data_IF_018076217571
#
_entry.id   IF_018076217571
#
_cell.length_a   1.000
_cell.length_b   1.000
_cell.length_c   1.000
_cell.angle_alpha   90.00
_cell.angle_beta   90.00
_cell.angle_gamma   90.00
#
_symmetry.space_group_name_H-M   'P 1'
#
loop_
_entity.id
_entity.type
_entity.pdbx_description
1 polymer ?
#
# COMPACT_ATOMS: atom_id res chain seq x y z
N UNK A 1 -10.26 15.90 -2.83
CA UNK A 1 -8.87 14.78 -2.19
C UNK A 1 -10.00 13.42 -2.95
N UNK A 2 -9.16 12.93 -3.64
CA UNK A 2 -9.74 11.66 -4.47
C UNK A 2 -10.98 10.38 -4.06
N UNK A 3 -11.02 9.65 -4.15
CA UNK A 3 -11.60 8.85 -3.34
C UNK A 3 -10.75 7.89 -4.00
N UNK A 4 -10.65 6.50 -2.89
CA UNK A 4 -10.31 5.36 -3.17
C UNK A 4 -11.65 4.12 -3.02
N UNK A 5 -11.54 3.66 -4.22
CA UNK A 5 -12.61 2.91 -3.99
C UNK A 5 -12.01 1.52 -3.82
N UNK A 6 -11.25 0.69 -3.69
CA UNK A 6 -10.55 -0.27 -3.57
C UNK A 6 -10.37 -0.23 -1.58
N UNK A 7 -9.68 1.01 -1.43
CA UNK A 7 -9.32 1.28 0.15
C UNK A 7 -10.85 0.87 1.00
N UNK A 8 -11.91 1.79 0.10
CA UNK A 8 -13.12 1.76 0.52
C UNK A 8 -14.14 0.53 0.98
N UNK A 9 -13.69 -0.19 0.13
CA UNK A 9 -14.27 -1.45 -0.12
C UNK A 9 -13.72 -2.27 1.09
N UNK A 10 -12.66 -2.64 1.13
CA UNK A 10 -11.54 -3.28 2.27
C UNK A 10 -11.91 -2.62 4.33
N UNK A 11 -12.16 -1.33 3.81
CA UNK A 11 -11.68 -0.81 5.22
C UNK A 11 -10.73 -0.46 5.66
N UNK A 12 -9.87 0.23 4.60
CA UNK A 12 -8.66 0.56 4.62
C UNK A 12 -8.47 2.23 5.13
N UNK A 13 -8.24 2.27 6.14
CA UNK A 13 -7.94 4.17 6.26
C UNK A 13 -6.89 4.20 6.97
N UNK A 14 -6.62 5.77 5.64
CA UNK A 14 -5.32 6.19 5.91
C UNK A 14 -5.18 6.93 7.72
N UNK A 15 -3.69 6.61 7.40
CA UNK A 15 -3.71 7.50 9.13
C UNK A 15 -2.83 8.37 9.10
N UNK A 16 -1.51 8.59 8.18
CA UNK A 16 -1.14 9.62 7.94
C UNK A 16 0.17 9.40 6.47
N UNK A 17 -0.21 10.71 6.54
CA UNK A 17 0.88 10.49 5.19
C UNK A 17 1.39 11.86 4.60
N UNK A 18 2.86 11.94 4.27
CA UNK A 18 3.50 12.50 3.99
C UNK A 18 4.68 12.41 2.84
N UNK A 19 5.67 13.00 2.36
CA UNK A 19 6.47 13.00 1.17
C UNK A 19 7.41 11.67 1.46
N UNK A 20 7.29 10.23 1.55
CA UNK A 20 8.22 9.87 1.57
C UNK A 20 7.77 8.39 2.77
N UNK A 21 6.76 8.76 3.61
CA UNK A 21 6.09 7.70 4.50
C UNK A 21 4.95 7.97 4.64
N UNK A 22 4.17 6.75 5.07
CA UNK A 22 2.70 6.59 4.95
C UNK A 22 2.13 5.78 6.19
N UNK A 23 0.99 5.96 6.74
CA UNK A 23 0.61 4.60 7.90
C UNK A 23 -0.45 4.51 7.45
N UNK A 24 -1.27 3.63 7.48
CA UNK A 24 -2.95 3.24 6.82
C UNK A 24 -3.29 2.22 7.96
N UNK A 25 -4.31 1.58 8.52
CA UNK A 25 -4.73 1.00 8.85
C UNK A 25 -6.47 0.35 8.43
N UNK A 26 -6.44 -1.24 9.29
CA UNK A 26 -7.85 -1.61 8.50
C UNK A 26 -8.03 -2.38 10.12
N UNK A 27 -9.06 -2.37 10.38
CA UNK A 27 -9.90 -3.43 11.89
C UNK A 27 -10.30 -4.61 10.68
N UNK A 28 -10.05 -5.74 11.27
CA UNK A 28 -10.14 -6.93 10.68
C UNK A 28 -11.56 -7.26 11.08
N UNK A 29 -12.33 -8.21 9.84
CA UNK A 29 -13.49 -7.94 10.19
C UNK A 29 -13.57 -9.63 9.09
N UNK A 30 -15.02 -10.27 9.02
CA UNK A 30 -15.44 -11.31 8.56
C UNK A 30 -15.03 -11.62 6.96
N UNK A 31 -15.32 -10.56 6.24
CA UNK A 31 -15.08 -9.88 5.26
C UNK A 31 -13.29 -10.06 4.77
N UNK A 32 -12.36 -10.27 5.42
CA UNK A 32 -10.68 -10.07 5.38
C UNK A 32 -10.34 -11.44 5.23
N UNK A 33 -11.14 -12.52 6.02
CA UNK A 33 -10.93 -14.19 6.82
C UNK A 33 -10.62 -14.90 5.06
N UNK A 34 -9.56 -15.65 5.42
CA UNK A 34 -10.04 -17.12 4.43
C UNK A 34 -10.83 -18.20 5.01
N UNK A 35 -10.96 -19.04 4.16
CA UNK A 35 -11.28 -20.44 5.06
C UNK A 35 -11.16 -20.92 5.93
N UNK A 36 -9.42 -20.89 6.24
CA UNK A 36 -9.00 -21.50 7.48
C UNK A 36 -9.26 -20.14 8.89
N UNK A 37 -9.93 -19.04 8.93
CA UNK A 37 -10.32 -18.18 9.87
C UNK A 37 -9.09 -17.10 10.52
N UNK A 38 -8.40 -16.97 8.92
CA UNK A 38 -7.41 -16.17 9.40
C UNK A 38 -7.35 -14.89 8.56
N UNK A 39 -6.67 -14.14 8.32
CA UNK A 39 -6.68 -12.67 7.98
C UNK A 39 -5.89 -13.57 6.06
N UNK A 40 -6.52 -13.25 5.42
CA UNK A 40 -6.25 -13.52 3.68
C UNK A 40 -5.00 -12.88 3.62
N UNK A 41 -3.61 -13.03 3.05
CA UNK A 41 -2.46 -12.99 2.53
C UNK A 41 -2.82 -12.11 1.69
N UNK A 42 -3.96 -11.62 1.02
CA UNK A 42 -4.24 -10.08 -0.11
C UNK A 42 -4.53 -9.12 0.50
N UNK A 43 -5.64 -9.37 1.48
CA UNK A 43 -5.30 -8.52 2.59
C UNK A 43 -4.55 -7.76 3.06
N UNK A 44 -3.53 -8.49 3.48
CA UNK A 44 -2.08 -7.63 4.28
C UNK A 44 -1.76 -7.44 3.09
N UNK A 45 -1.29 -8.23 1.52
CA UNK A 45 -0.78 -7.53 0.26
C UNK A 45 -1.13 -5.91 0.23
N UNK A 46 -2.55 -5.92 0.21
CA UNK A 46 -3.29 -4.34 -0.48
C UNK A 46 -3.18 -3.20 0.40
N UNK A 47 -3.00 -3.60 2.10
CA UNK A 47 -2.02 -2.73 2.96
C UNK A 47 -0.68 -2.66 2.94
N UNK A 48 0.11 -3.02 2.44
CA UNK A 48 1.56 -3.00 1.77
C UNK A 48 1.73 -2.23 0.50
N UNK A 49 0.42 -2.73 -0.48
CA UNK A 49 0.94 -1.88 -1.73
C UNK A 49 0.34 -0.66 -1.45
N UNK A 50 -1.10 -0.32 -0.99
CA UNK A 50 -1.68 1.39 -1.08
C UNK A 50 -1.02 1.87 -0.27
N UNK A 51 0.06 1.47 1.44
CA UNK A 51 0.72 2.22 1.97
C UNK A 51 1.98 2.92 1.10
N UNK A 52 2.22 1.75 0.22
CA UNK A 52 3.94 2.51 -0.47
C UNK A 52 3.35 3.49 -1.66
N UNK A 53 1.71 3.28 -2.09
CA UNK A 53 1.83 4.17 -2.96
C UNK A 53 1.35 5.34 -2.25
N UNK A 54 1.04 5.76 -1.49
CA UNK A 54 0.73 6.64 -0.06
C UNK A 54 1.92 7.12 0.19
N UNK A 55 2.74 6.64 0.06
CA UNK A 55 4.30 7.39 0.94
C UNK A 55 4.66 8.06 -0.51
N UNK A 56 4.78 6.99 -1.33
CA UNK A 56 5.78 7.85 -2.54
C UNK A 56 4.74 9.13 -3.24
N UNK A 57 3.01 9.19 -3.07
CA UNK A 57 2.50 10.05 -3.69
C UNK A 57 3.08 11.52 -3.64
N UNK A 58 3.21 11.73 -2.27
CA UNK A 58 3.82 12.95 -2.06
C UNK A 58 4.70 13.65 -2.84
N UNK A 59 6.08 12.60 -3.24
CA UNK A 59 7.68 12.98 -3.59
C UNK A 59 6.96 13.38 -5.29
N UNK A 60 5.82 12.83 -5.88
CA UNK A 60 5.46 13.00 -7.17
C UNK A 60 5.89 14.66 -7.46
N UNK A 61 6.34 15.02 -8.70
CA UNK A 61 5.88 16.24 -9.65
C UNK A 61 4.50 16.42 -10.16
N UNK A 62 4.69 17.58 -10.91
CA UNK A 62 3.14 17.83 -11.21
C UNK A 62 3.54 17.10 -12.46
N UNK A 63 1.96 16.20 -13.02
CA UNK A 63 1.69 15.58 -13.93
C UNK A 63 2.73 14.02 -13.67
N UNK A 64 3.34 13.92 -12.51
CA UNK A 64 3.75 12.82 -12.25
C UNK A 64 2.80 11.66 -11.77
N UNK A 65 2.55 10.39 -12.39
CA UNK A 65 1.53 9.53 -11.54
C UNK A 65 2.33 8.03 -11.39
N UNK A 66 2.54 6.92 -10.50
CA UNK A 66 3.16 6.29 -10.46
C UNK A 66 2.38 4.86 -10.10
N UNK A 67 2.94 3.42 -10.38
CA UNK A 67 2.61 2.39 -10.48
C UNK A 67 2.64 1.49 -9.93
N UNK A 68 2.22 0.45 -9.46
CA UNK A 68 3.17 -0.59 -9.01
C UNK A 68 3.91 -1.76 -10.05
N UNK A 69 5.47 -1.81 -9.82
CA UNK A 69 6.10 -3.07 -10.71
C UNK A 69 5.93 -3.83 -10.28
N UNK A 70 6.36 -4.50 -8.97
CA UNK A 70 6.47 -5.38 -8.41
C UNK A 70 6.72 -5.52 -6.26
N UNK A 71 6.27 -6.57 -6.13
CA UNK A 71 5.64 -6.20 -5.07
C UNK A 71 6.49 -7.75 -4.35
N UNK A 72 7.39 -8.02 -3.42
CA UNK A 72 8.07 -9.16 -3.08
C UNK A 72 7.34 -9.06 -1.47
N UNK A 73 6.56 -10.14 -0.73
CA UNK A 73 6.00 -9.93 0.31
C UNK A 73 6.51 -11.68 1.35
N UNK A 74 7.05 -10.67 2.59
CA UNK A 74 7.17 -11.92 3.58
C UNK A 74 6.02 -12.36 4.56
N UNK A 75 5.12 -13.07 4.81
CA UNK A 75 4.11 -13.27 5.62
C UNK A 75 4.81 -13.83 6.95
N UNK A 76 4.78 -13.29 8.16
CA UNK A 76 5.67 -14.01 9.26
C UNK A 76 4.61 -14.80 10.40
N UNK A 77 3.65 -14.00 10.76
CA UNK A 77 2.79 -14.75 11.78
C UNK A 77 0.80 -14.75 10.77
N UNK A 78 0.14 -15.31 11.83
CA UNK A 78 -0.75 -15.67 10.91
C UNK A 78 -1.81 -14.28 11.84
N UNK A 79 -2.82 -13.35 11.21
CA UNK A 79 -3.39 -13.05 11.93
C UNK A 79 -5.21 -12.89 11.84
N UNK A 80 -5.79 -13.13 13.05
CA UNK A 80 -7.12 -13.46 13.41
C UNK A 80 -7.90 -12.34 13.36
N UNK A 81 -7.28 -11.12 14.53
CA UNK A 81 -7.80 -9.94 14.86
C UNK A 81 -7.33 -8.82 14.84
N UNK A 82 -7.77 -7.78 14.41
CA UNK A 82 -6.97 -6.58 14.67
C UNK A 82 -7.53 -5.60 15.06
N UNK A 83 -6.90 -4.33 14.78
CA UNK A 83 -6.48 -3.65 14.20
C UNK A 83 -4.71 -4.14 13.63
N UNK A 84 -5.15 -3.88 12.07
CA UNK A 84 -4.00 -4.48 11.55
C UNK A 84 -3.57 -2.64 11.39
N UNK A 85 -1.91 -2.22 11.23
CA UNK A 85 -1.34 -1.35 10.73
C UNK A 85 0.15 -1.61 10.08
N UNK A 86 0.07 -0.86 9.15
CA UNK A 86 1.02 -0.96 7.91
C UNK A 86 2.12 0.62 7.91
N UNK A 87 2.85 0.50 7.90
CA UNK A 87 3.30 1.48 7.61
C UNK A 87 4.87 1.45 6.43
N UNK A 88 4.92 2.58 5.77
CA UNK A 88 5.73 2.49 4.66
C UNK A 88 6.47 3.58 4.79
N UNK A 89 7.47 3.61 4.16
CA UNK A 89 8.44 4.35 3.90
C UNK A 89 9.73 3.91 2.81
N UNK A 90 9.49 4.88 1.91
CA UNK A 90 10.42 5.05 0.39
C UNK A 90 11.88 4.74 1.28
N UNK A 91 12.60 4.00 0.69
CA UNK A 91 14.07 3.82 0.67
C UNK A 91 14.68 4.20 -0.24
N UNK A 92 14.68 4.77 -1.72
CA UNK A 92 15.45 5.17 -2.20
C UNK A 92 14.31 5.47 -3.94
N UNK A 93 14.35 7.37 -3.87
CA UNK A 93 13.25 7.80 -4.36
C UNK A 93 13.85 8.24 -5.95
N UNK A 94 14.00 7.40 -6.84
CA UNK A 94 14.88 7.06 -8.26
C UNK A 94 14.37 8.32 -9.00
N UNK A 95 14.41 8.96 -10.48
CA UNK A 95 13.81 9.54 -11.14
C UNK A 95 12.86 9.04 -11.80
N UNK A 96 12.87 7.34 -12.47
CA UNK A 96 11.62 7.05 -12.66
C UNK A 96 11.44 5.21 -12.26
N UNK A 97 12.19 4.84 -10.99
CA UNK A 97 11.35 3.94 -9.96
C UNK A 97 11.93 4.72 -9.19
N UNK A 98 11.05 3.52 -8.03
CA UNK A 98 11.31 4.27 -6.29
C UNK A 98 11.44 2.77 -5.92
N UNK A 99 12.12 2.81 -4.93
CA UNK A 99 11.89 1.62 -3.93
C UNK A 99 11.17 1.91 -2.35
N UNK A 100 10.56 1.08 -2.11
CA UNK A 100 9.52 1.29 -0.89
C UNK A 100 9.69 0.36 0.19
N UNK A 101 9.55 0.12 1.20
CA UNK A 101 9.26 -0.49 2.21
C UNK A 101 8.36 -0.78 2.81
N UNK A 102 7.22 -1.55 3.08
CA UNK A 102 6.09 -1.57 4.24
C UNK A 102 6.03 -2.87 5.50
N UNK A 103 5.61 -1.98 6.27
CA UNK A 103 5.95 -3.20 7.70
C UNK A 103 4.43 -3.42 8.30
N UNK A 104 3.75 -4.32 8.36
CA UNK A 104 2.44 -4.64 8.55
C UNK A 104 2.28 -5.14 10.36
N UNK A 105 1.66 -4.56 11.09
CA UNK A 105 1.98 -5.24 12.57
C UNK A 105 0.27 -5.54 13.07
N UNK A 106 0.23 -6.04 13.96
CA UNK A 106 -0.79 -6.00 15.12
C UNK A 106 0.01 -5.99 16.52
N UNK A 107 -0.59 -4.34 16.94
CA UNK A 107 0.00 -4.17 18.04
C UNK A 107 1.58 -3.95 17.72
N UNK A 108 2.17 -4.74 18.79
CA UNK A 108 3.95 -3.98 18.78
C UNK A 108 4.24 -5.74 17.36
N UNK A 109 3.32 -6.29 17.11
CA UNK A 109 4.03 -7.52 16.23
C UNK A 109 4.45 -7.42 14.95
N UNK A 110 5.07 -7.39 14.20
CA UNK A 110 5.19 -6.89 13.38
C UNK A 110 5.22 -8.58 12.56
N UNK A 111 4.13 -8.77 11.32
CA UNK A 111 3.46 -9.78 11.25
C UNK A 111 4.06 -9.99 9.71
N UNK A 112 4.07 -9.04 8.79
CA UNK A 112 4.52 -8.98 7.25
C UNK A 112 5.08 -7.86 7.14
N UNK A 113 5.99 -8.33 6.13
CA UNK A 113 7.13 -6.80 5.72
C UNK A 113 7.22 -7.32 4.04
N UNK A 114 7.51 -5.92 3.77
CA UNK A 114 7.64 -6.30 1.93
C UNK A 114 8.55 -5.06 1.35
N UNK A 115 8.82 -5.54 -0.03
CA UNK A 115 9.36 -4.68 -0.58
C UNK A 115 8.98 -4.84 -2.00
N UNK A 116 8.93 -3.33 -2.40
CA UNK A 116 8.11 -3.19 -3.70
C UNK A 116 8.87 -1.99 -4.59
N UNK A 117 8.76 -2.04 -6.05
CA UNK A 117 9.55 -1.25 -7.00
C UNK A 117 8.36 -0.38 -7.48
N UNK A 118 7.86 0.33 -7.72
CA UNK A 118 6.87 1.54 -8.35
C UNK A 118 8.09 2.37 -9.69
N UNK A 119 7.07 2.72 -11.12
CA UNK A 119 7.35 2.67 -11.88
C UNK A 119 6.81 4.39 -11.40
N UNK A 120 7.46 5.60 -11.94
CA UNK A 120 7.18 7.07 -11.84
C UNK A 120 7.14 7.44 -13.25
N UNK A 121 6.22 7.98 -13.82
CA UNK A 121 6.54 8.70 -15.16
C UNK A 121 4.97 9.33 -15.53
N UNK A 122 4.95 10.35 -16.64
CA UNK A 122 4.33 10.97 -17.05
C UNK A 122 2.88 10.57 -17.78
N UNK A 123 1.84 10.47 -18.06
CA UNK A 123 1.07 9.75 -18.76
C UNK A 123 1.11 10.70 -19.97
N UNK A 124 0.83 10.06 -21.31
CA UNK A 124 0.87 11.20 -22.47
C UNK A 124 -0.85 11.50 -22.23
N UNK A 125 -0.60 12.76 -22.74
CA UNK A 125 -1.67 13.49 -22.04
C UNK A 125 -3.01 13.42 -22.88
N UNK A 126 -3.01 12.78 -24.68
CA UNK A 126 -3.13 11.90 -25.55
C UNK A 126 -4.09 10.34 -25.55
N UNK A 127 -2.59 10.10 -24.47
CA UNK A 127 -3.26 8.63 -24.68
C UNK A 127 -3.42 8.18 -23.29
N UNK A 128 -3.70 8.55 -22.41
CA UNK A 128 -4.28 8.19 -21.29
C UNK A 128 -5.92 8.73 -21.36
N UNK A 129 -5.65 10.19 -21.54
CA UNK A 129 -7.17 10.60 -21.60
C UNK A 129 -8.08 10.30 -22.32
N UNK A 130 -9.22 9.73 -21.72
CA UNK A 130 -10.09 8.43 -22.86
C UNK A 130 -10.31 7.74 -23.41
N UNK A 131 -9.07 6.89 -22.61
CA UNK A 131 -8.81 5.26 -22.91
C UNK A 131 -8.85 4.98 -21.59
N UNK A 132 -10.12 3.94 -21.61
CA UNK A 132 -10.55 2.80 -20.81
C UNK A 132 -9.41 2.19 -20.18
#
# INVERSE_FOLDING_TARGET
MSSHPFADLIGLSTVEQRAGHSRCSLTVEDKHLNPHRVVHGAVIYALADTGMGMALYPTLSDGEICATIEIKINYFKPVTTGPLHCTSDVLNRGRTVANIESRVYVGDTLVAQANGNYAIFKPRATGMAGKP
#
